data_IF_512023623634
#
_entry.id   IF_512023623634
#
_cell.length_a   1.000
_cell.length_b   1.000
_cell.length_c   1.000
_cell.angle_alpha   90.00
_cell.angle_beta   90.00
_cell.angle_gamma   90.00
#
_symmetry.space_group_name_H-M   'P 1'
#
loop_
_entity.id
_entity.type
_entity.pdbx_description
1 polymer ?
#
# COMPACT_ATOMS: atom_id res chain seq x y z
N UNK A 1 9.59 31.86 17.61
CA UNK A 1 9.29 30.59 17.20
C UNK A 1 9.22 29.16 18.07
N UNK A 2 8.19 29.00 17.78
CA UNK A 2 8.19 27.30 18.31
C UNK A 2 10.13 26.64 18.20
N UNK A 3 9.82 26.09 19.46
CA UNK A 3 10.94 25.22 19.61
C UNK A 3 11.12 24.23 18.99
N UNK A 4 11.70 23.43 17.99
CA UNK A 4 11.57 22.30 17.49
C UNK A 4 12.70 21.37 18.19
N UNK A 5 11.94 20.10 18.47
CA UNK A 5 12.30 18.88 19.09
C UNK A 5 12.27 17.77 17.98
N UNK A 6 13.30 16.74 18.19
CA UNK A 6 13.18 15.38 17.91
C UNK A 6 13.87 14.30 18.53
N UNK A 7 14.17 13.09 18.51
CA UNK A 7 14.73 12.28 18.90
C UNK A 7 15.77 11.43 18.86
N UNK A 8 16.80 11.40 19.93
CA UNK A 8 17.90 10.68 19.51
C UNK A 8 17.95 9.29 19.65
N UNK A 9 18.43 8.82 18.65
CA UNK A 9 18.44 7.11 19.00
C UNK A 9 20.32 6.75 19.17
N UNK A 10 20.56 5.50 19.80
CA UNK A 10 21.75 5.30 20.65
C UNK A 10 22.96 4.94 18.83
N UNK A 11 21.95 3.97 17.79
CA UNK A 11 22.54 3.89 16.81
C UNK A 11 21.18 3.55 15.52
N UNK A 12 21.28 4.11 14.43
CA UNK A 12 20.39 2.97 13.22
C UNK A 12 19.71 1.66 13.38
N UNK A 13 20.88 0.62 14.64
CA UNK A 13 20.09 -0.39 15.12
C UNK A 13 19.73 -0.54 16.09
N UNK A 14 19.53 0.83 17.11
CA UNK A 14 18.96 0.98 18.15
C UNK A 14 17.20 1.68 18.26
N UNK A 15 16.34 1.52 17.71
CA UNK A 15 15.45 2.12 17.30
C UNK A 15 14.71 2.33 18.85
N UNK A 16 15.13 2.20 20.17
CA UNK A 16 14.19 3.45 21.09
C UNK A 16 15.07 4.35 21.12
N UNK A 17 13.81 5.27 21.46
CA UNK A 17 14.06 6.35 21.92
C UNK A 17 15.01 6.62 23.12
N UNK A 18 16.00 7.35 22.99
CA UNK A 18 16.91 7.63 24.52
C UNK A 18 16.53 8.83 25.01
N UNK A 19 16.73 9.73 23.95
CA UNK A 19 16.61 11.68 24.36
C UNK A 19 15.52 12.03 23.31
N UNK A 20 14.78 13.20 24.30
CA UNK A 20 14.22 13.99 22.72
C UNK A 20 15.17 15.35 23.05
N UNK A 21 15.21 16.13 22.49
CA UNK A 21 16.37 17.12 22.24
C UNK A 21 15.75 18.18 21.52
N UNK A 22 16.34 19.41 21.36
CA UNK A 22 16.23 20.81 20.92
C UNK A 22 16.88 20.26 19.17
N UNK A 23 16.36 21.10 18.21
CA UNK A 23 16.85 20.82 16.86
C UNK A 23 18.32 21.56 17.45
N UNK A 24 18.68 23.01 17.96
CA UNK A 24 19.87 23.45 18.23
C UNK A 24 20.73 22.60 19.11
N UNK A 25 20.49 21.34 19.49
CA UNK A 25 21.35 20.72 20.52
C UNK A 25 21.77 19.63 19.57
N UNK A 26 21.16 19.15 18.43
CA UNK A 26 21.64 18.29 17.67
C UNK A 26 22.35 19.15 16.45
N UNK A 27 22.17 20.47 15.94
CA UNK A 27 23.35 20.74 15.61
C UNK A 27 24.10 21.12 16.04
N UNK A 28 24.55 21.78 16.98
CA UNK A 28 25.86 21.38 18.04
C UNK A 28 26.42 20.11 18.11
N UNK A 29 25.98 19.26 17.95
CA UNK A 29 26.32 17.94 18.58
C UNK A 29 27.22 17.94 16.71
N UNK A 30 26.48 18.30 15.72
CA UNK A 30 27.17 18.08 14.43
C UNK A 30 28.67 18.80 13.90
N UNK A 31 28.69 20.25 14.69
CA UNK A 31 28.98 20.88 14.80
C UNK A 31 30.67 20.43 15.27
N UNK A 32 30.60 20.05 16.41
CA UNK A 32 31.29 19.66 17.50
C UNK A 32 31.77 17.64 17.08
N UNK A 33 30.57 17.22 16.93
CA UNK A 33 31.20 15.72 16.57
C UNK A 33 30.36 15.19 17.94
N UNK A 34 30.55 15.91 19.45
CA UNK A 34 30.17 15.37 20.40
C UNK A 34 30.97 14.42 21.17
N UNK A 35 30.35 13.39 21.51
CA UNK A 35 30.57 12.01 22.21
C UNK A 35 30.80 11.26 21.56
N UNK A 36 30.18 11.46 20.10
CA UNK A 36 30.58 10.43 19.19
C UNK A 36 32.00 10.65 18.28
N UNK A 37 32.27 11.81 18.35
CA UNK A 37 33.36 12.38 17.53
C UNK A 37 34.69 11.51 17.65
N UNK A 38 35.46 10.39 18.39
CA UNK A 38 36.10 9.16 17.74
C UNK A 38 35.65 8.20 16.86
N UNK A 39 34.38 7.63 17.09
CA UNK A 39 33.83 6.82 16.24
C UNK A 39 33.51 7.19 14.55
N UNK A 40 33.28 8.41 14.26
CA UNK A 40 32.96 9.50 13.50
C UNK A 40 34.32 9.70 12.18
N UNK A 41 35.60 9.77 13.55
CA UNK A 41 36.41 9.93 12.64
C UNK A 41 37.11 8.78 12.30
N UNK A 42 36.97 7.62 13.30
CA UNK A 42 37.61 6.00 12.70
C UNK A 42 36.83 6.17 11.47
N UNK A 43 35.55 5.91 11.52
CA UNK A 43 34.64 6.12 10.45
C UNK A 43 34.94 6.78 9.22
N UNK A 44 35.24 7.70 8.91
CA UNK A 44 35.91 8.04 8.25
C UNK A 44 37.17 8.19 7.57
N UNK A 45 38.16 8.39 8.15
CA UNK A 45 39.98 7.28 8.01
C UNK A 45 39.53 6.26 7.33
N UNK A 46 38.81 5.37 8.22
CA UNK A 46 38.80 4.51 7.14
C UNK A 46 38.12 4.00 6.01
N UNK A 47 37.48 5.40 5.06
CA UNK A 47 36.29 5.29 4.03
C UNK A 47 37.52 5.70 3.41
N UNK A 48 37.95 7.06 3.73
CA UNK A 48 38.52 8.24 2.95
C UNK A 48 40.16 8.21 2.80
N UNK A 49 40.23 7.70 3.87
CA UNK A 49 42.28 7.14 3.66
C UNK A 49 42.48 5.35 3.64
N UNK A 50 42.05 4.50 4.21
CA UNK A 50 42.22 3.19 4.31
C UNK A 50 41.57 2.87 3.27
N UNK A 51 40.47 3.21 2.49
CA UNK A 51 39.26 2.91 1.42
C UNK A 51 39.15 1.10 2.20
N UNK A 52 38.52 0.86 3.55
CA UNK A 52 37.79 -0.13 3.86
C UNK A 52 36.66 0.66 4.24
N UNK A 53 35.88 -0.33 3.18
CA UNK A 53 34.06 0.11 3.49
C UNK A 53 34.05 -0.88 4.39
N UNK A 54 34.57 -1.88 4.92
CA UNK A 54 33.39 -2.77 6.04
C UNK A 54 33.83 -1.88 7.12
N UNK A 55 35.14 -1.95 7.56
CA UNK A 55 35.39 -1.03 8.72
C UNK A 55 34.27 0.30 8.93
N UNK A 56 34.09 1.08 8.42
CA UNK A 56 33.53 2.06 8.20
C UNK A 56 31.80 1.99 7.87
N UNK A 57 31.28 0.76 7.73
CA UNK A 57 30.25 -0.12 7.54
C UNK A 57 30.16 -0.39 8.83
N UNK A 58 30.76 -1.28 10.14
CA UNK A 58 30.72 -1.44 11.35
C UNK A 58 30.45 -0.08 12.05
N UNK A 59 31.62 1.11 11.90
CA UNK A 59 31.36 1.73 12.80
C UNK A 59 30.47 2.90 12.76
N UNK A 60 29.72 3.06 11.58
CA UNK A 60 28.95 3.63 10.90
C UNK A 60 27.54 3.44 11.86
N UNK A 61 27.75 2.15 12.79
CA UNK A 61 26.65 1.49 13.51
C UNK A 61 26.59 1.88 14.96
N UNK A 62 27.54 2.50 15.67
CA UNK A 62 27.70 2.92 17.05
C UNK A 62 27.52 4.38 16.86
N UNK A 63 27.51 5.16 15.47
CA UNK A 63 27.12 6.64 15.72
C UNK A 63 25.80 6.77 16.07
N UNK A 64 25.29 7.80 16.79
CA UNK A 64 24.21 8.51 17.55
C UNK A 64 23.08 8.49 15.89
N UNK A 65 21.97 8.45 15.68
CA UNK A 65 20.97 9.26 15.06
C UNK A 65 19.71 9.70 15.54
N UNK A 66 19.17 10.40 14.55
CA UNK A 66 17.61 10.99 14.85
C UNK A 66 16.79 10.88 13.49
N UNK A 67 15.52 10.94 13.62
CA UNK A 67 14.77 11.24 12.64
C UNK A 67 14.42 12.49 12.63
N UNK A 68 14.19 13.06 11.68
CA UNK A 68 13.91 14.68 11.55
C UNK A 68 12.61 15.23 11.30
N UNK A 69 11.72 14.38 11.06
CA UNK A 69 10.33 14.34 10.29
C UNK A 69 9.47 14.18 11.51
N UNK A 70 10.08 12.86 12.40
CA UNK A 70 8.76 12.99 13.37
C UNK A 70 9.09 12.52 14.62
N UNK A 71 8.79 12.94 15.70
CA UNK A 71 8.82 12.58 16.72
C UNK A 71 8.06 10.94 17.56
N UNK A 72 8.75 9.68 18.49
CA UNK A 72 8.16 9.10 18.33
C UNK A 72 7.42 8.74 19.84
N UNK A 73 6.90 7.45 20.19
CA UNK A 73 6.35 6.96 21.36
C UNK A 73 7.71 5.68 21.96
N UNK A 74 8.43 6.15 22.48
CA UNK A 74 9.13 5.09 22.63
C UNK A 74 10.13 4.24 22.26
N UNK A 75 9.46 4.01 20.74
CA UNK A 75 10.31 3.06 19.64
C UNK A 75 9.91 4.11 18.34
N UNK A 76 10.77 4.10 17.38
CA UNK A 76 11.15 4.47 16.02
C UNK A 76 10.28 3.53 15.03
N UNK A 77 8.80 3.65 14.92
CA UNK A 77 7.89 2.99 14.02
C UNK A 77 7.05 3.91 13.48
N UNK A 78 6.70 3.67 12.24
CA UNK A 78 5.06 4.39 11.71
C UNK A 78 3.86 4.56 12.85
N UNK A 79 3.51 3.14 13.55
CA UNK A 79 2.48 3.39 14.19
C UNK A 79 2.87 4.08 16.37
N UNK A 80 3.93 4.18 15.85
CA UNK A 80 4.60 5.06 17.25
C UNK A 80 4.64 6.54 16.76
N UNK A 81 4.41 6.95 15.82
CA UNK A 81 4.81 8.57 15.43
C UNK A 81 3.92 9.25 16.17
N UNK A 82 4.52 10.18 17.18
CA UNK A 82 3.69 11.01 18.13
C UNK A 82 3.18 11.97 17.78
N UNK A 83 4.33 12.85 16.94
CA UNK A 83 4.04 14.03 16.02
C UNK A 83 4.80 14.69 15.77
N UNK A 84 4.72 15.19 14.07
CA UNK A 84 5.41 15.81 13.09
C UNK A 84 6.18 16.71 14.37
N UNK A 85 7.36 17.03 13.61
CA UNK A 85 8.60 17.80 14.35
C UNK A 85 8.33 19.26 13.65
N UNK A 86 7.89 18.91 12.46
CA UNK A 86 8.32 20.25 11.21
C UNK A 86 9.06 20.41 10.70
N UNK A 87 9.88 19.13 10.54
CA UNK A 87 11.32 19.53 9.32
C UNK A 87 11.08 18.42 8.90
N UNK A 88 11.69 18.26 7.05
CA UNK A 88 12.02 17.70 6.50
C UNK A 88 13.49 17.26 6.00
N UNK A 89 14.29 16.01 6.35
CA UNK A 89 15.85 16.16 6.10
C UNK A 89 16.18 15.47 5.13
N UNK A 90 16.44 16.11 3.50
CA UNK A 90 16.66 15.68 1.92
C UNK A 90 17.98 15.28 2.07
N UNK A 91 18.18 14.30 1.79
CA UNK A 91 19.40 13.12 1.54
C UNK A 91 20.13 13.90 -0.07
N UNK A 92 21.30 13.90 0.09
CA UNK A 92 21.73 13.80 -1.49
C UNK A 92 23.06 13.55 -1.74
N UNK A 93 23.10 12.44 -2.53
CA UNK A 93 24.44 11.43 -3.09
C UNK A 93 24.98 12.24 -4.02
N UNK A 94 26.33 12.28 -3.58
CA UNK A 94 27.52 12.87 -4.57
C UNK A 94 28.04 14.76 -4.75
N UNK A 95 28.52 14.95 -4.62
CA UNK A 95 29.38 16.38 -4.20
C UNK A 95 27.74 17.54 -5.23
N UNK A 96 27.12 18.26 -4.67
CA UNK A 96 26.81 19.43 -5.19
C UNK A 96 27.45 20.49 -4.49
N UNK A 97 27.83 21.90 -5.14
CA UNK A 97 27.68 22.87 -4.25
C UNK A 97 26.84 23.09 -3.11
N UNK A 98 26.98 23.65 -2.11
CA UNK A 98 26.48 24.36 -1.22
C UNK A 98 24.90 25.48 -1.64
N UNK A 99 23.91 24.75 -1.58
CA UNK A 99 23.33 25.43 -2.22
C UNK A 99 22.51 26.71 -1.74
N UNK A 100 22.45 27.88 -2.22
CA UNK A 100 22.55 29.43 -1.10
C UNK A 100 20.63 29.35 -1.65
N UNK A 101 19.61 29.06 -0.39
CA UNK A 101 18.11 29.33 -0.52
C UNK A 101 18.06 29.65 0.86
N UNK A 102 16.80 30.52 0.77
CA UNK A 102 16.21 31.33 2.24
C UNK A 102 15.06 29.89 2.65
N UNK A 103 14.67 29.09 1.88
CA UNK A 103 14.08 27.31 2.37
C UNK A 103 14.93 27.14 3.19
N UNK A 104 16.37 26.87 2.90
CA UNK A 104 17.64 26.02 4.02
C UNK A 104 17.14 26.40 5.43
N UNK A 105 17.15 25.36 6.40
CA UNK A 105 17.33 25.99 7.74
C UNK A 105 18.47 25.43 8.07
N UNK A 106 19.28 24.64 7.89
CA UNK A 106 20.86 23.84 8.20
C UNK A 106 21.02 22.60 7.00
N UNK A 107 22.51 22.86 6.67
CA UNK A 107 23.16 22.20 5.85
C UNK A 107 24.24 21.48 6.31
N UNK A 108 24.66 20.10 6.25
CA UNK A 108 25.87 19.59 6.58
C UNK A 108 26.32 18.52 5.75
N UNK A 109 27.42 18.01 5.96
CA UNK A 109 27.60 16.90 5.39
C UNK A 109 27.53 15.50 5.93
N UNK A 110 27.08 14.80 5.02
CA UNK A 110 26.85 13.24 5.83
C UNK A 110 28.22 12.83 6.10
N UNK A 111 28.12 11.49 7.03
CA UNK A 111 29.20 10.88 7.54
C UNK A 111 29.99 10.90 6.71
N UNK A 112 30.01 9.77 5.17
CA UNK A 112 30.86 9.74 4.41
C UNK A 112 31.53 11.00 3.75
N UNK A 113 31.26 12.70 4.01
CA UNK A 113 31.69 13.44 3.42
C UNK A 113 31.67 13.35 1.89
N UNK A 114 30.66 12.41 1.68
CA UNK A 114 30.50 12.92 -0.15
C UNK A 114 29.30 12.96 -0.27
N UNK A 115 28.16 13.29 0.87
CA UNK A 115 27.07 13.72 0.00
C UNK A 115 26.71 14.92 1.59
N UNK A 116 24.80 15.27 1.03
CA UNK A 116 24.75 16.33 2.16
C UNK A 116 23.38 15.97 2.46
N UNK A 117 23.00 16.82 3.54
CA UNK A 117 21.86 16.75 4.34
C UNK A 117 21.12 17.92 4.39
N UNK A 118 19.67 18.38 3.74
CA UNK A 118 19.40 19.70 3.70
C UNK A 118 18.25 19.36 4.56
N UNK A 119 17.96 20.66 6.26
CA UNK A 119 17.07 20.31 6.85
C UNK A 119 16.04 21.58 6.87
N UNK A 120 14.83 21.38 6.33
CA UNK A 120 14.12 22.63 5.60
C UNK A 120 12.53 22.20 6.43
N UNK A 121 12.36 23.69 6.84
CA UNK A 121 11.40 24.09 7.85
C UNK A 121 9.34 23.73 7.22
N UNK A 122 8.75 22.96 7.77
CA UNK A 122 7.69 22.35 7.27
C UNK A 122 6.83 22.12 7.94
N UNK A 123 5.35 23.35 8.13
CA UNK A 123 4.03 23.07 8.32
C UNK A 123 3.03 22.22 7.78
N UNK A 124 2.23 21.93 8.91
CA UNK A 124 1.20 20.76 8.02
C UNK A 124 2.11 19.31 8.04
N UNK A 125 2.96 19.00 8.02
CA UNK A 125 3.26 17.21 8.13
C UNK A 125 2.58 16.69 8.42
N UNK A 126 2.52 15.43 7.91
CA UNK A 126 1.89 13.93 8.35
C UNK A 126 2.54 12.95 7.56
N UNK A 127 2.21 11.72 8.16
CA UNK A 127 2.83 10.61 7.71
C UNK A 127 2.68 10.26 6.40
N UNK A 128 1.34 10.47 5.93
CA UNK A 128 0.73 10.58 5.09
C UNK A 128 1.16 11.45 3.44
N UNK A 129 1.47 12.81 3.82
CA UNK A 129 1.94 13.87 2.90
C UNK A 129 3.30 13.88 2.80
N UNK A 130 4.35 12.67 3.81
CA UNK A 130 5.88 13.26 3.80
C UNK A 130 6.31 12.57 2.68
N UNK A 131 6.68 11.67 2.32
CA UNK A 131 7.05 11.70 1.21
C UNK A 131 6.48 12.69 -0.33
N UNK A 132 5.97 12.73 -0.31
CA UNK A 132 5.36 13.73 -1.66
C UNK A 132 6.05 14.77 -1.17
N UNK A 133 5.65 15.61 -0.13
CA UNK A 133 6.35 16.77 0.36
C UNK A 133 8.36 16.63 0.19
N UNK A 134 8.81 15.74 0.62
CA UNK A 134 10.12 15.55 0.33
C UNK A 134 10.41 15.45 -0.74
N UNK A 135 9.33 15.18 -1.94
CA UNK A 135 9.86 15.01 -3.23
C UNK A 135 9.62 16.73 -3.99
N UNK A 136 8.62 17.13 -3.68
CA UNK A 136 8.37 18.45 -4.04
C UNK A 136 9.61 19.56 -3.34
N UNK A 137 9.88 19.51 -2.08
CA UNK A 137 10.83 20.21 -1.73
C UNK A 137 11.97 20.14 -2.40
N UNK A 138 12.46 18.91 -2.62
CA UNK A 138 13.77 18.58 -3.33
C UNK A 138 13.74 18.84 -4.74
N UNK A 139 13.01 18.92 -5.67
CA UNK A 139 12.49 19.69 -6.54
C UNK A 139 12.27 20.67 -6.65
N UNK A 140 11.76 22.12 -5.61
CA UNK A 140 11.97 23.13 -5.48
C UNK A 140 13.67 24.01 -5.47
N UNK A 141 14.42 23.02 -4.21
CA UNK A 141 15.35 23.31 -4.17
C UNK A 141 16.39 22.97 -4.78
N UNK A 142 15.72 22.52 -6.12
CA UNK A 142 16.98 21.86 -7.44
C UNK A 142 17.66 20.95 -7.20
N UNK A 143 17.74 19.79 -6.45
CA UNK A 143 18.26 19.04 -5.70
C UNK A 143 17.93 17.46 -6.33
N UNK A 144 18.80 16.86 -6.67
CA UNK A 144 18.42 14.81 -6.67
C UNK A 144 18.44 14.28 -5.84
N UNK A 145 17.28 14.42 -5.03
CA UNK A 145 16.94 13.61 -3.34
C UNK A 145 17.26 12.13 -3.54
N UNK A 146 17.52 11.52 -2.42
CA UNK A 146 17.43 9.63 -2.59
C UNK A 146 16.21 9.48 -1.81
N UNK A 147 15.29 9.30 -3.30
CA UNK A 147 14.22 8.83 -2.97
C UNK A 147 13.86 8.03 -1.85
N UNK A 148 14.97 6.86 -1.58
CA UNK A 148 14.81 5.93 -0.63
C UNK A 148 14.58 6.29 0.94
N UNK A 149 14.99 7.52 1.07
CA UNK A 149 15.00 8.39 2.62
C UNK A 149 13.92 9.57 2.53
N UNK A 150 13.18 9.41 1.63
CA UNK A 150 11.56 9.79 1.58
C UNK A 150 10.99 8.36 2.33
N UNK A 151 11.24 8.85 3.38
CA UNK A 151 10.22 7.76 4.68
C UNK A 151 10.24 8.34 6.32
N UNK A 152 9.10 8.68 6.80
CA UNK A 152 8.98 8.95 7.82
C UNK A 152 10.06 8.60 9.08
N UNK A 153 9.99 7.13 9.15
CA UNK A 153 11.34 6.27 10.02
C UNK A 153 12.51 6.73 9.58
N UNK A 154 12.86 7.75 8.14
CA UNK A 154 14.01 7.09 7.68
C UNK A 154 15.59 7.74 8.91
N UNK A 155 16.02 7.40 9.69
CA UNK A 155 17.32 7.40 10.29
C UNK A 155 18.46 8.41 9.48
N UNK A 156 18.81 9.62 10.33
CA UNK A 156 20.44 10.44 9.98
C UNK A 156 20.92 10.27 10.91
N UNK A 157 22.15 9.39 10.07
CA UNK A 157 23.05 9.56 11.27
C UNK A 157 23.90 11.14 11.61
N UNK A 158 24.27 11.29 13.04
CA UNK A 158 24.64 12.76 13.24
C UNK A 158 26.13 12.77 13.11
N UNK A 159 26.90 13.57 11.95
CA UNK A 159 28.23 13.70 11.71
C UNK A 159 28.97 14.51 12.20
N UNK A 160 30.13 14.55 11.73
CA UNK A 160 30.99 15.89 12.84
C UNK A 160 31.01 16.62 11.31
N UNK A 161 30.67 17.99 11.44
CA UNK A 161 30.80 18.81 10.17
C UNK A 161 30.78 20.19 10.79
N UNK A 162 32.24 21.02 10.64
CA UNK A 162 32.27 21.85 11.31
C UNK A 162 31.90 23.28 10.44
N UNK A 163 31.75 22.96 9.49
CA UNK A 163 31.45 23.80 8.63
C UNK A 163 29.94 24.15 8.11
N UNK A 164 29.00 23.30 9.50
CA UNK A 164 27.70 23.55 9.24
C UNK A 164 27.12 24.46 8.89
N UNK A 165 26.48 24.69 7.70
CA UNK A 165 24.91 26.33 7.58
C UNK A 165 23.92 25.90 8.17
N UNK A 166 23.67 27.27 8.99
CA UNK A 166 22.70 27.58 9.77
C UNK A 166 21.68 28.19 9.40
N UNK A 167 20.67 28.60 9.27
CA UNK A 167 19.70 29.72 8.73
C UNK A 167 18.47 29.99 9.65
N UNK A 168 18.56 30.53 11.12
CA UNK A 168 17.41 30.62 11.61
C UNK A 168 16.08 31.16 11.19
N UNK A 169 16.35 32.04 10.08
CA UNK A 169 15.14 32.82 9.65
C UNK A 169 14.94 32.34 8.22
N UNK A 170 15.15 31.18 7.79
CA UNK A 170 14.55 30.35 6.79
C UNK A 170 12.60 30.05 6.58
N UNK A 171 12.40 30.34 5.51
CA UNK A 171 11.40 30.18 5.13
C UNK A 171 10.60 28.93 5.86
N UNK A 172 9.71 29.28 6.09
CA UNK A 172 8.62 27.64 6.88
C UNK A 172 7.49 27.62 5.39
N UNK A 173 8.01 26.31 5.18
CA UNK A 173 7.27 25.79 3.91
C UNK A 173 5.81 25.42 4.41
N UNK A 174 4.59 25.46 3.66
CA UNK A 174 3.35 24.91 3.78
C UNK A 174 3.61 23.50 2.94
N UNK A 175 2.95 22.87 4.28
CA UNK A 175 3.53 21.47 3.07
C UNK A 175 2.00 20.82 2.24
N UNK A 176 2.20 20.46 1.04
CA UNK A 176 1.14 20.39 0.00
C UNK A 176 0.42 18.76 0.86
N UNK A 177 -0.96 19.09 1.21
CA UNK A 177 -1.65 18.52 1.25
C UNK A 177 -2.16 18.11 0.18
N UNK A 178 -2.12 16.72 -0.78
CA UNK A 178 -3.02 16.46 -1.59
C UNK A 178 -4.38 16.44 -1.35
N UNK A 179 -5.24 18.14 -1.41
CA UNK A 179 -6.41 18.13 -1.29
C UNK A 179 -6.83 16.81 -2.54
N UNK A 180 -7.42 15.93 -1.84
CA UNK A 180 -8.00 15.12 -2.94
C UNK A 180 -8.71 15.83 -4.18
N UNK A 181 -8.18 16.34 -5.10
CA UNK A 181 -8.10 15.87 -6.58
C UNK A 181 -8.26 14.67 -6.57
N UNK A 182 -9.96 14.29 -7.24
CA UNK A 182 -10.16 12.96 -7.37
C UNK A 182 -9.18 12.54 -8.52
N UNK A 183 -8.34 11.51 -8.24
CA UNK A 183 -7.80 10.94 -9.40
C UNK A 183 -8.28 11.29 -10.66
N UNK A 184 -7.22 12.10 -11.38
CA UNK A 184 -8.27 11.96 -12.86
C UNK A 184 -7.58 10.42 -13.86
N UNK A 185 -8.41 9.47 -13.13
CA UNK A 185 -8.82 8.51 -13.87
C UNK A 185 -9.55 9.65 -15.33
N UNK A 186 -8.85 9.14 -16.46
CA UNK A 186 -9.22 9.90 -17.28
C UNK A 186 -11.24 9.56 -17.25
N UNK A 187 -12.18 9.84 -17.31
CA UNK A 187 -13.24 9.49 -16.73
C UNK A 187 -13.35 8.44 -17.48
N UNK A 188 -13.78 7.54 -16.56
CA UNK A 188 -13.93 5.56 -17.07
C UNK A 188 -14.71 5.97 -17.65
N UNK A 189 -14.41 5.86 -19.68
CA UNK A 189 -15.05 5.80 -20.23
C UNK A 189 -15.84 4.29 -20.21
N UNK A 190 -16.79 4.48 -19.19
CA UNK A 190 -18.16 3.85 -19.08
C UNK A 190 -18.37 3.83 -20.80
N UNK A 191 -18.97 2.27 -21.06
CA UNK A 191 -19.38 2.45 -22.62
C UNK A 191 -20.66 3.08 -22.89
N UNK A 192 -20.75 4.25 -22.53
CA UNK A 192 -21.80 5.13 -22.78
C UNK A 192 -21.79 4.98 -24.62
N UNK A 193 -22.68 4.52 -25.55
CA UNK A 193 -22.70 4.56 -26.46
C UNK A 193 -23.43 6.18 -26.47
N UNK A 194 -22.91 7.40 -26.76
CA UNK A 194 -23.66 8.39 -27.33
C UNK A 194 -24.48 8.00 -28.25
N UNK A 195 -25.41 7.76 -27.92
CA UNK A 195 -26.80 8.08 -28.41
C UNK A 195 -27.08 9.77 -28.32
N UNK A 196 -27.79 10.53 -29.37
CA UNK A 196 -27.70 12.01 -29.80
C UNK A 196 -29.26 11.31 -29.65
N UNK A 197 -30.14 11.44 -28.99
CA UNK A 197 -31.37 11.82 -28.42
C UNK A 197 -32.01 10.47 -27.60
N UNK A 198 -32.79 11.01 -26.45
CA UNK A 198 -33.47 9.97 -26.19
C UNK A 198 -33.00 9.47 -25.15
N UNK A 199 -33.57 9.72 -23.48
CA UNK A 199 -33.59 9.59 -22.58
C UNK A 199 -32.23 9.17 -21.46
N UNK A 200 -32.39 9.90 -20.79
CA UNK A 200 -30.91 10.14 -20.24
C UNK A 200 -30.48 9.58 -18.63
N UNK A 201 -31.17 7.89 -18.66
CA UNK A 201 -31.19 6.56 -17.67
C UNK A 201 -29.43 6.28 -18.34
N UNK A 202 -29.03 6.13 -16.97
CA UNK A 202 -27.45 5.32 -17.17
C UNK A 202 -28.19 4.24 -17.47
N UNK A 203 -27.40 3.77 -18.47
CA UNK A 203 -27.39 2.04 -18.83
C UNK A 203 -26.27 1.54 -18.41
N UNK A 204 -26.80 0.19 -17.41
CA UNK A 204 -26.06 -0.59 -16.76
C UNK A 204 -25.77 -1.68 -17.46
N UNK A 205 -24.46 -1.95 -17.28
CA UNK A 205 -23.25 -3.09 -17.72
C UNK A 205 -23.07 -4.98 -16.69
N UNK A 206 -23.65 -3.96 -15.28
CA UNK A 206 -23.66 -5.35 -14.63
C UNK A 206 -24.87 -4.93 -13.05
N UNK A 207 -25.50 -5.44 -12.22
CA UNK A 207 -26.02 -5.71 -11.20
C UNK A 207 -25.15 -5.16 -9.54
N UNK A 208 -23.68 -5.03 -9.90
CA UNK A 208 -22.84 -5.01 -8.96
C UNK A 208 -23.66 -3.81 -7.48
N UNK A 209 -23.88 -2.94 -7.76
CA UNK A 209 -24.56 -1.87 -7.12
C UNK A 209 -25.55 -2.62 -6.41
N UNK A 210 -26.66 -3.30 -7.15
CA UNK A 210 -27.70 -3.62 -6.26
C UNK A 210 -27.18 -4.47 -4.74
N UNK A 211 -25.94 -4.89 -4.75
CA UNK A 211 -25.68 -5.15 -3.81
C UNK A 211 -24.60 -4.57 -2.95
N UNK A 212 -24.00 -3.33 -3.08
CA UNK A 212 -22.99 -2.36 -3.21
C UNK A 212 -23.48 -1.49 -2.30
N UNK A 213 -24.43 -0.77 -2.26
CA UNK A 213 -25.21 0.34 -2.52
C UNK A 213 -25.94 0.44 -0.84
N UNK A 214 -26.14 -0.78 0.10
CA UNK A 214 -26.64 -0.75 0.85
C UNK A 214 -25.28 -1.17 2.18
N UNK A 215 -24.00 -1.32 1.58
CA UNK A 215 -23.10 -2.38 2.50
C UNK A 215 -22.06 -0.96 3.57
N UNK A 216 -22.56 -0.99 4.68
CA UNK A 216 -21.50 -0.61 5.59
C UNK A 216 -20.04 -0.75 5.42
N UNK A 217 -19.18 0.00 5.59
CA UNK A 217 -17.73 -0.52 5.18
C UNK A 217 -17.09 0.01 6.48
N UNK A 218 -17.94 0.33 7.57
CA UNK A 218 -17.14 0.44 8.92
C UNK A 218 -15.99 1.32 8.95
N UNK A 219 -15.77 2.31 7.30
CA UNK A 219 -14.70 2.92 8.29
C UNK A 219 -13.45 2.36 7.18
N UNK A 220 -13.61 1.11 7.12
CA UNK A 220 -12.33 0.34 6.17
C UNK A 220 -12.52 0.72 4.31
N UNK A 221 -11.04 -0.28 4.34
CA UNK A 221 -11.41 -0.01 2.60
C UNK A 221 -11.66 -1.30 1.45
N UNK A 222 -12.30 -2.24 2.30
CA UNK A 222 -12.55 -3.09 1.46
C UNK A 222 -13.41 -4.35 2.64
N UNK A 223 -14.97 -4.80 1.81
CA UNK A 223 -15.43 -5.39 2.70
C UNK A 223 -15.20 -7.12 2.09
N UNK A 224 -15.58 -7.95 3.29
CA UNK A 224 -15.11 -9.04 2.84
C UNK A 224 -16.42 -10.00 3.08
N UNK A 225 -17.46 -10.25 2.19
CA UNK A 225 -18.30 -11.62 2.31
C UNK A 225 -17.87 -12.49 2.58
N UNK A 226 -16.95 -13.10 3.05
CA UNK A 226 -16.70 -14.40 3.22
C UNK A 226 -16.79 -15.33 2.25
N UNK A 227 -17.89 -15.75 1.58
CA UNK A 227 -18.20 -16.11 0.31
C UNK A 227 -18.35 -15.30 -1.03
N UNK A 228 -18.03 -16.03 -1.79
CA UNK A 228 -18.59 -14.96 -3.38
C UNK A 228 -20.19 -15.23 -3.94
N UNK A 229 -20.62 -13.69 -3.72
CA UNK A 229 -22.04 -13.64 -4.63
C UNK A 229 -21.55 -13.53 -5.46
N UNK A 230 -22.89 -14.64 -6.23
CA UNK A 230 -22.86 -14.30 -7.94
C UNK A 230 -23.76 -13.18 -8.23
N UNK A 231 -23.86 -12.25 -9.28
CA UNK A 231 -24.30 -11.15 -9.98
C UNK A 231 -24.19 -11.41 -11.17
N UNK A 232 -25.03 -10.24 -12.72
CA UNK A 232 -25.15 -10.30 -13.92
C UNK A 232 -23.96 -9.06 -13.89
N UNK A 233 -23.59 -9.72 -15.25
CA UNK A 233 -22.35 -8.71 -15.91
C UNK A 233 -22.29 -9.00 -17.49
N UNK A 234 -22.37 -8.00 -18.35
CA UNK A 234 -22.24 -8.08 -19.60
C UNK A 234 -20.55 -8.85 -19.71
N UNK A 235 -20.63 -10.06 -20.08
CA UNK A 235 -19.25 -10.05 -20.80
C UNK A 235 -19.10 -9.80 -22.41
N UNK A 236 -18.29 -9.09 -23.01
CA UNK A 236 -18.05 -9.54 -24.61
C UNK A 236 -16.38 -9.40 -24.75
N UNK A 237 -16.47 -10.87 -25.04
CA UNK A 237 -15.27 -11.42 -25.89
C UNK A 237 -14.50 -10.57 -26.60
N UNK A 238 -13.14 -10.68 -26.65
CA UNK A 238 -12.20 -9.79 -27.40
C UNK A 238 -12.38 -9.92 -28.70
N UNK A 239 -12.40 -11.41 -28.83
CA UNK A 239 -13.22 -11.75 -30.66
C UNK A 239 -14.36 -12.86 -30.57
N UNK A 240 -15.23 -12.49 -31.43
CA UNK A 240 -16.67 -13.14 -31.98
C UNK A 240 -16.10 -13.80 -33.32
N UNK A 241 -15.71 -15.18 -33.33
CA UNK A 241 -15.55 -15.83 -34.52
C UNK A 241 -16.89 -16.27 -34.99
N UNK A 242 -16.42 -16.57 -36.46
CA UNK A 242 -17.83 -17.32 -37.39
C UNK A 242 -18.24 -18.63 -36.84
N UNK A 243 -19.50 -18.94 -36.82
CA UNK A 243 -20.19 -20.16 -36.63
C UNK A 243 -20.62 -19.98 -34.47
N UNK A 244 -20.31 -19.14 -34.05
CA UNK A 244 -20.66 -18.45 -32.27
C UNK A 244 -21.42 -17.15 -32.28
N UNK A 245 -21.06 -16.34 -33.61
CA UNK A 245 -21.67 -15.22 -33.70
C UNK A 245 -23.65 -14.36 -33.75
N UNK A 246 -24.47 -15.58 -33.74
CA UNK A 246 -25.66 -15.07 -33.30
C UNK A 246 -25.66 -15.29 -31.85
N UNK A 247 -25.04 -16.42 -31.38
CA UNK A 247 -25.64 -17.18 -30.25
C UNK A 247 -24.64 -16.01 -28.80
N UNK A 248 -23.76 -15.64 -29.26
CA UNK A 248 -23.08 -14.79 -28.65
C UNK A 248 -23.84 -13.47 -28.37
N UNK A 249 -24.08 -12.42 -29.68
CA UNK A 249 -24.55 -11.37 -29.76
C UNK A 249 -25.88 -11.29 -29.02
N UNK A 250 -26.93 -12.28 -29.22
CA UNK A 250 -27.81 -12.64 -28.96
C UNK A 250 -27.78 -12.56 -27.21
N UNK A 251 -26.83 -13.06 -26.55
CA UNK A 251 -26.91 -13.48 -25.20
C UNK A 251 -26.06 -12.28 -24.52
N UNK A 252 -25.20 -11.19 -25.31
CA UNK A 252 -25.04 -9.88 -25.01
C UNK A 252 -26.27 -9.07 -24.99
N UNK A 253 -27.06 -9.08 -25.81
CA UNK A 253 -28.10 -8.09 -25.71
C UNK A 253 -29.73 -8.51 -24.96
N UNK A 254 -29.72 -9.80 -24.86
CA UNK A 254 -30.70 -9.97 -23.88
C UNK A 254 -30.56 -10.04 -22.40
N UNK A 255 -28.71 -10.37 -21.62
CA UNK A 255 -28.53 -9.60 -20.84
C UNK A 255 -28.67 -8.13 -20.72
N UNK A 256 -28.42 -7.39 -21.58
CA UNK A 256 -28.31 -5.63 -21.38
C UNK A 256 -29.61 -5.59 -21.07
N UNK A 257 -31.05 -6.13 -21.79
CA UNK A 257 -31.74 -5.56 -21.99
C UNK A 257 -32.57 -6.28 -20.16
N UNK A 258 -32.15 -7.11 -19.29
CA UNK A 258 -32.32 -7.91 -17.63
C UNK A 258 -31.65 -6.42 -17.49
N UNK A 259 -30.84 -5.71 -17.23
CA UNK A 259 -30.02 -4.89 -16.46
C UNK A 259 -30.87 -3.97 -16.83
N UNK A 260 -31.10 -3.24 -17.89
CA UNK A 260 -32.08 -1.81 -18.40
C UNK A 260 -33.47 -2.07 -18.83
N UNK A 261 -34.41 -2.58 -18.00
CA UNK A 261 -35.74 -3.05 -18.09
C UNK A 261 -36.69 -2.06 -18.90
N UNK A 262 -36.08 -0.96 -18.62
CA UNK A 262 -36.55 0.54 -19.27
C UNK A 262 -36.07 1.07 -20.66
N UNK A 263 -35.14 0.04 -21.00
CA UNK A 263 -34.09 -0.15 -22.37
C UNK A 263 -35.20 -0.36 -23.68
N UNK A 264 -34.84 1.32 -24.82
CA UNK A 264 -35.64 0.88 -26.29
C UNK A 264 -35.07 -0.28 -27.04
N UNK A 265 -35.62 -0.54 -28.29
CA UNK A 265 -34.96 -1.01 -29.14
C UNK A 265 -33.68 -0.49 -29.90
N UNK A 266 -33.92 1.00 -29.84
CA UNK A 266 -32.75 1.49 -30.54
C UNK A 266 -31.76 0.89 -29.60
N UNK A 267 -31.61 0.95 -28.29
CA UNK A 267 -30.46 1.23 -27.30
C UNK A 267 -29.76 -0.42 -27.53
N UNK A 268 -30.72 -1.24 -27.81
CA UNK A 268 -30.30 -2.81 -28.18
C UNK A 268 -29.17 -3.03 -29.69
N UNK A 269 -30.13 -2.22 -30.51
CA UNK A 269 -29.03 -2.27 -31.76
C UNK A 269 -27.84 -1.73 -31.77
N UNK A 270 -27.64 -0.67 -30.89
CA UNK A 270 -26.64 0.49 -30.61
C UNK A 270 -25.48 0.19 -29.80
N UNK A 271 -25.78 -1.04 -28.80
CA UNK A 271 -24.60 -1.59 -28.04
C UNK A 271 -24.25 -3.07 -29.17
N UNK A 272 -25.11 -3.60 -30.35
CA UNK A 272 -25.12 -4.18 -30.64
C UNK A 272 -24.50 -4.68 -31.97
N UNK A 273 -24.88 -3.41 -32.59
CA UNK A 273 -24.02 -2.79 -33.79
C UNK A 273 -22.22 -2.23 -33.35
N UNK A 274 -22.43 -1.73 -32.30
CA UNK A 274 -21.66 -1.27 -31.43
C UNK A 274 -20.11 -2.46 -31.10
N UNK A 275 -20.87 -3.46 -31.04
CA UNK A 275 -20.17 -4.55 -30.40
C UNK A 275 -19.35 -5.37 -31.21
N UNK A 276 -20.67 -5.89 -32.41
CA UNK A 276 -20.51 -6.06 -33.74
C UNK A 276 -19.48 -5.53 -34.76
N UNK A 277 -19.06 -4.30 -35.28
CA UNK A 277 -18.24 -3.28 -35.18
C UNK A 277 -16.78 -3.31 -35.07
N UNK A 278 -16.43 -3.87 -33.61
CA UNK A 278 -15.48 -3.88 -33.06
C UNK A 278 -14.75 -5.50 -32.64
N UNK A 279 -15.39 -5.83 -32.48
CA UNK A 279 -15.11 -7.51 -31.75
C UNK A 279 -15.76 -8.94 -32.58
N UNK A 280 -16.68 -8.79 -33.34
CA UNK A 280 -17.23 -9.42 -34.19
C UNK A 280 -16.26 -9.93 -35.87
N UNK A 281 -16.15 -10.63 -36.09
CA UNK A 281 -15.09 -11.11 -37.20
C UNK A 281 -15.29 -12.75 -37.71
N UNK A 282 -16.07 -12.96 -39.29
CA UNK A 282 -16.35 -11.74 -40.01
C UNK A 282 -17.57 -10.85 -39.62
N UNK A 283 -17.83 -9.82 -40.21
CA UNK A 283 -19.05 -8.98 -39.16
C UNK A 283 -20.35 -8.99 -39.33
N UNK A 284 -21.67 -9.10 -38.99
CA UNK A 284 -22.62 -9.07 -39.49
C UNK A 284 -23.05 -7.83 -39.75
N UNK A 285 -24.01 -8.53 -41.14
CA UNK A 285 -24.84 -7.33 -41.40
C UNK A 285 -25.96 -6.73 -40.66
N UNK A 286 -26.06 -5.18 -41.19
CA UNK A 286 -26.95 -4.27 -40.52
C UNK A 286 -28.31 -5.31 -40.01
N UNK A 287 -28.83 -5.71 -41.39
CA UNK A 287 -30.44 -6.35 -41.29
C UNK A 287 -30.21 -7.63 -39.80
N UNK A 288 -29.25 -8.40 -40.23
CA UNK A 288 -28.89 -9.29 -39.10
C UNK A 288 -29.05 -8.72 -38.00
N UNK A 289 -28.19 -7.22 -36.91
CA UNK A 289 -28.26 -7.13 -36.23
C UNK A 289 -29.66 -6.49 -35.61
N UNK A 290 -29.90 -5.70 -36.93
CA UNK A 290 -31.79 -5.80 -36.50
C UNK A 290 -32.93 -6.90 -36.00
N UNK A 291 -32.53 -7.87 -36.72
CA UNK A 291 -33.04 -8.81 -36.51
C UNK A 291 -32.90 -9.44 -35.42
N UNK A 292 -31.72 -9.85 -34.89
CA UNK A 292 -31.59 -10.57 -33.51
C UNK A 292 -32.13 -9.24 -32.59
N UNK A 293 -31.78 -7.90 -32.73
CA UNK A 293 -32.45 -6.80 -31.64
C UNK A 293 -33.64 -6.96 -31.46
N UNK A 294 -34.98 -6.98 -32.55
CA UNK A 294 -35.89 -6.97 -32.38
C UNK A 294 -36.18 -8.35 -31.49
N UNK A 295 -35.83 -9.82 -32.08
CA UNK A 295 -36.14 -10.76 -31.13
C UNK A 295 -36.00 -11.04 -29.72
N UNK A 296 -34.61 -9.92 -29.55
CA UNK A 296 -34.33 -9.89 -27.76
C UNK A 296 -35.32 -9.07 -27.64
N UNK A 297 -35.87 -8.34 -28.26
CA UNK A 297 -37.01 -6.86 -27.82
C UNK A 297 -38.23 -7.54 -27.48
N UNK A 298 -38.93 -8.33 -28.55
CA UNK A 298 -40.07 -9.15 -28.46
C UNK A 298 -40.53 -9.98 -27.00
N UNK A 299 -39.36 -10.22 -26.27
CA UNK A 299 -39.18 -10.81 -24.87
C UNK A 299 -40.16 -10.08 -23.95
N UNK A 300 -41.16 -11.03 -23.49
CA UNK A 300 -41.76 -10.11 -22.39
C UNK A 300 -41.09 -9.19 -20.81
N UNK A 301 -41.28 -8.31 -20.77
CA UNK A 301 -40.77 -7.81 -19.50
C UNK A 301 -40.47 -8.34 -18.33
N UNK A 302 -41.28 -9.33 -17.76
CA UNK A 302 -41.90 -10.55 -16.85
C UNK A 302 -40.91 -11.86 -16.71
N UNK A 303 -40.51 -12.15 -18.47
CA UNK A 303 -39.67 -13.14 -18.65
C UNK A 303 -38.48 -12.77 -18.11
N UNK A 304 -38.17 -11.69 -18.39
CA UNK A 304 -36.52 -11.14 -18.29
C UNK A 304 -35.64 -10.86 -17.06
N UNK A 305 -34.77 -12.29 -16.85
CA UNK A 305 -34.14 -12.92 -15.68
C UNK A 305 -32.55 -12.39 -16.39
N UNK A 306 -31.93 -11.46 -15.66
CA UNK A 306 -30.50 -11.75 -15.56
C UNK A 306 -29.93 -12.86 -15.14
N UNK A 307 -28.91 -13.13 -16.03
CA UNK A 307 -27.82 -14.32 -15.82
C UNK A 307 -26.58 -13.89 -15.23
N UNK A 308 -26.79 -14.64 -13.33
CA UNK A 308 -25.89 -14.47 -12.49
C UNK A 308 -24.14 -15.28 -13.37
N UNK A 309 -23.83 -14.31 -13.95
CA UNK A 309 -22.81 -15.21 -14.73
C UNK A 309 -20.95 -14.53 -14.04
N UNK A 310 -20.95 -13.95 -13.18
CA UNK A 310 -20.01 -13.06 -12.74
C UNK A 310 -19.89 -13.40 -10.73
N UNK A 311 -18.66 -13.46 -10.38
CA UNK A 311 -18.75 -13.79 -9.02
C UNK A 311 -17.61 -12.81 -8.37
N UNK A 312 -18.21 -12.06 -6.94
CA UNK A 312 -17.28 -11.73 -6.07
C UNK A 312 -17.16 -11.92 -4.35
N UNK A 313 -16.74 -11.50 -3.80
CA UNK A 313 -16.26 -11.89 -2.23
C UNK A 313 -15.94 -10.87 -1.65
N UNK A 314 -15.06 -9.81 -2.47
CA UNK A 314 -14.68 -8.71 -1.92
C UNK A 314 -15.14 -7.55 -2.52
N UNK A 315 -15.36 -6.41 -1.92
CA UNK A 315 -15.90 -5.37 -2.38
C UNK A 315 -14.91 -4.09 -2.13
N UNK A 316 -14.67 -2.68 -2.49
CA UNK A 316 -14.00 -1.90 -1.79
C UNK A 316 -15.01 -0.46 -2.14
N UNK A 317 -14.31 0.08 -0.85
CA UNK A 317 -15.18 1.36 -0.81
C UNK A 317 -15.19 2.47 -1.36
N UNK A 318 -16.19 2.74 -1.86
CA UNK A 318 -15.94 4.12 -3.17
C UNK A 318 -15.49 5.78 -2.53
N UNK A 319 -15.24 5.46 -0.93
CA UNK A 319 -14.53 6.66 -0.40
C UNK A 319 -13.11 6.83 -0.46
N UNK A 320 -12.65 5.60 -0.99
CA UNK A 320 -11.09 5.34 -0.82
C UNK A 320 -10.61 5.21 -2.33
N UNK A 321 -9.70 6.33 -2.59
CA UNK A 321 -9.07 5.79 -4.01
C UNK A 321 -8.18 5.24 -3.86
N UNK A 322 -8.53 3.78 -4.43
CA UNK A 322 -7.55 2.80 -4.27
C UNK A 322 -7.17 2.15 -5.61
N UNK A 323 -5.68 2.26 -5.66
CA UNK A 323 -5.05 1.93 -7.08
C UNK A 323 -5.22 0.18 -7.02
N UNK A 324 -4.79 -0.31 -8.06
CA UNK A 324 -4.85 -2.04 -8.51
C UNK A 324 -4.04 -2.35 -7.42
N UNK A 325 -3.04 -1.87 -7.47
CA UNK A 325 -1.99 -2.90 -6.24
C UNK A 325 -2.12 -2.76 -5.24
N UNK A 326 -3.06 -1.67 -4.36
CA UNK A 326 -3.46 -1.79 -3.40
C UNK A 326 -4.82 -2.38 -3.01
N UNK A 327 -5.86 -2.25 -3.88
CA UNK A 327 -6.90 -3.28 -3.93
C UNK A 327 -6.32 -4.65 -3.93
N UNK A 328 -5.32 -5.30 -4.33
CA UNK A 328 -4.90 -6.15 -4.90
C UNK A 328 -3.86 -6.81 -3.55
N UNK A 329 -3.29 -5.65 -2.67
CA UNK A 329 -2.91 -5.81 -1.40
C UNK A 329 -3.79 -6.41 -0.22
N UNK A 330 -5.01 -5.24 -0.29
CA UNK A 330 -5.79 -5.50 0.25
C UNK A 330 -6.45 -6.89 1.01
N UNK A 331 -7.04 -7.07 -0.40
CA UNK A 331 -7.42 -8.60 -0.67
C UNK A 331 -6.22 -9.79 -0.50
N UNK A 332 -4.86 -9.72 -0.51
CA UNK A 332 -4.25 -10.23 -0.17
C UNK A 332 -4.05 -10.53 1.51
N UNK A 333 -4.25 -9.32 2.30
CA UNK A 333 -3.76 -9.56 3.88
C UNK A 333 -5.09 -10.15 4.13
N UNK A 334 -6.15 -9.96 3.23
CA UNK A 334 -7.44 -10.37 4.07
C UNK A 334 -7.59 -12.14 4.00
N UNK A 335 -7.00 -12.32 3.21
CA UNK A 335 -7.12 -13.90 2.69
C UNK A 335 -5.75 -14.49 3.33
N UNK A 336 -4.70 -13.60 3.65
CA UNK A 336 -3.55 -14.71 4.35
C UNK A 336 -4.27 -14.39 5.27
N UNK A 337 -4.71 -13.42 6.76
CA UNK A 337 -5.25 -13.54 7.82
C UNK A 337 -6.12 -15.04 8.13
N UNK A 338 -7.32 -14.92 7.15
CA UNK A 338 -7.81 -16.40 6.64
C UNK A 338 -7.17 -17.43 7.00
N UNK A 339 -6.15 -17.68 6.11
CA UNK A 339 -5.67 -18.92 6.01
C UNK A 339 -4.29 -19.01 7.10
N UNK A 340 -3.69 -17.79 8.07
CA UNK A 340 -3.69 -17.79 9.23
C UNK A 340 -4.13 -18.65 10.08
N UNK A 341 -5.56 -18.33 10.41
CA UNK A 341 -6.42 -18.40 11.19
C UNK A 341 -6.64 -19.91 10.66
N UNK A 342 -7.41 -20.44 9.87
CA UNK A 342 -7.09 -21.80 9.32
C UNK A 342 -6.09 -23.03 9.84
N UNK A 343 -5.14 -22.33 9.48
CA UNK A 343 -3.60 -22.72 9.88
C UNK A 343 -3.60 -23.24 11.18
N UNK A 344 -3.92 -22.39 12.07
CA UNK A 344 -3.59 -22.04 13.63
C UNK A 344 -5.15 -23.17 13.97
N UNK A 345 -6.16 -22.82 13.85
CA UNK A 345 -7.51 -24.34 13.68
C UNK A 345 -7.05 -25.65 13.78
N UNK A 346 -6.01 -25.93 12.87
CA UNK A 346 -5.55 -26.94 12.68
C UNK A 346 -4.73 -27.69 13.40
N UNK A 347 -3.83 -26.50 14.05
CA UNK A 347 -2.69 -26.83 14.69
C UNK A 347 -3.43 -27.28 16.38
N UNK A 348 -4.78 -26.23 16.42
CA UNK A 348 -4.98 -26.54 18.11
C UNK A 348 -5.86 -27.77 17.84
N UNK A 349 -6.41 -28.39 16.83
CA UNK A 349 -6.86 -28.77 16.75
C UNK A 349 -6.13 -30.76 16.92
N UNK A 350 -5.12 -30.79 16.15
CA UNK A 350 -4.17 -31.60 16.38
C UNK A 350 -3.38 -31.90 17.81
N UNK A 351 -3.40 -30.63 18.24
CA UNK A 351 -2.79 -31.00 19.87
C UNK A 351 -3.79 -30.91 20.85
N UNK A 352 -5.44 -30.81 20.54
CA UNK A 352 -6.30 -31.58 21.31
C UNK A 352 -6.56 -32.75 21.13
N UNK A 353 -6.17 -33.04 20.08
CA UNK A 353 -6.60 -34.66 19.86
C UNK A 353 -5.38 -35.56 19.50
N UNK A 354 -4.26 -35.03 20.17
CA UNK A 354 -2.72 -35.65 20.39
C UNK A 354 -3.22 -36.96 20.82
N UNK A 355 -2.29 -38.33 20.41
CA UNK A 355 -2.45 -39.57 20.86
C UNK A 355 -0.68 -39.34 21.61
N UNK A 356 -0.51 -39.49 22.24
CA UNK A 356 0.35 -39.57 23.54
C UNK A 356 1.01 -40.88 23.73
N UNK A 357 0.50 -41.99 23.77
CA UNK A 357 0.83 -43.31 23.26
C UNK A 357 1.40 -43.78 22.22
N UNK A 358 0.88 -43.21 20.87
CA UNK A 358 1.45 -43.26 19.69
C UNK A 358 2.61 -42.54 18.74
N UNK A 359 2.77 -41.02 19.44
CA UNK A 359 2.94 -39.95 19.77
C UNK A 359 3.99 -39.76 20.93
N UNK A 360 4.57 -40.11 21.53
CA UNK A 360 4.75 -39.04 22.64
C UNK A 360 4.75 -37.74 23.16
N UNK A 361 5.94 -36.97 23.87
CA UNK A 361 5.72 -35.69 23.97
C UNK A 361 5.44 -34.75 22.58
N UNK A 362 4.60 -33.86 22.83
CA UNK A 362 4.46 -33.13 21.72
C UNK A 362 6.16 -31.82 21.39
N UNK A 363 5.83 -32.44 20.34
CA UNK A 363 7.40 -31.25 19.86
C UNK A 363 7.26 -30.36 18.32
N UNK A 364 8.15 -29.49 18.53
CA UNK A 364 8.21 -29.21 16.95
C UNK A 364 7.51 -29.82 15.57
N UNK A 365 8.69 -30.71 15.50
CA UNK A 365 8.68 -31.32 14.80
C UNK A 365 8.17 -32.68 14.69
N UNK A 366 7.32 -33.15 15.41
CA UNK A 366 6.14 -34.51 15.69
C UNK A 366 4.87 -33.73 14.97
N UNK A 367 4.54 -32.32 15.85
CA UNK A 367 3.79 -31.62 15.37
C UNK A 367 3.58 -31.46 14.16
N UNK A 368 4.36 -31.24 13.20
CA UNK A 368 4.39 -30.68 12.31
C UNK A 368 3.91 -32.08 11.23
N UNK A 369 4.69 -33.47 11.35
CA UNK A 369 4.33 -34.50 11.20
C UNK A 369 2.79 -34.98 10.96
N UNK A 370 2.64 -34.93 12.60
CA UNK A 370 1.05 -35.14 12.38
C UNK A 370 0.23 -34.14 11.84
N UNK A 371 0.42 -32.74 11.72
CA UNK A 371 -0.71 -31.76 11.60
C UNK A 371 -0.28 -31.50 9.88
N UNK A 372 0.31 -32.78 9.06
CA UNK A 372 0.79 -32.30 7.83
C UNK A 372 1.50 -30.81 7.06
N UNK A 373 1.68 -30.18 7.78
CA UNK A 373 2.32 -28.96 8.18
C UNK A 373 3.73 -28.29 7.96
N UNK A 374 4.16 -27.59 7.20
CA UNK A 374 5.50 -27.13 7.06
C UNK A 374 6.07 -26.72 8.73
N UNK A 375 7.44 -27.59 8.87
CA UNK A 375 7.99 -27.43 10.18
C UNK A 375 8.16 -25.47 10.46
N UNK A 376 8.38 -24.90 9.35
CA UNK A 376 8.83 -23.50 9.43
C UNK A 376 7.36 -22.90 10.19
N UNK A 377 6.13 -23.52 9.44
CA UNK A 377 4.67 -22.93 9.87
C UNK A 377 4.51 -23.07 11.16
N UNK A 378 4.78 -24.38 11.49
CA UNK A 378 4.66 -24.68 13.20
C UNK A 378 5.47 -24.02 13.85
N UNK A 379 6.64 -23.91 13.82
CA UNK A 379 7.28 -22.51 14.67
C UNK A 379 7.23 -21.59 14.92
N UNK A 380 6.19 -20.87 13.38
CA UNK A 380 5.77 -19.22 13.39
C UNK A 380 4.32 -19.69 14.20
N UNK A 381 3.83 -20.35 14.57
CA UNK A 381 2.92 -20.14 15.48
C UNK A 381 2.63 -20.95 16.47
N UNK A 382 3.76 -21.48 17.16
CA UNK A 382 3.82 -22.23 18.48
C UNK A 382 3.98 -21.98 19.17
N UNK A 383 4.50 -20.77 19.83
CA UNK A 383 4.53 -19.46 20.31
C UNK A 383 3.32 -19.26 21.21
N UNK A 384 1.99 -19.42 20.46
CA UNK A 384 0.78 -18.81 20.90
C UNK A 384 0.05 -20.24 21.56
N UNK A 385 0.87 -21.45 21.33
CA UNK A 385 0.25 -22.87 22.26
C UNK A 385 0.89 -23.05 23.17
N UNK A 386 2.02 -22.64 23.08
CA UNK A 386 3.12 -23.12 23.99
C UNK A 386 2.93 -23.53 25.49
N UNK A 387 2.03 -22.75 25.72
CA UNK A 387 1.47 -23.24 27.22
C UNK A 387 1.04 -24.42 27.45
N UNK A 388 -0.20 -24.16 26.48
CA UNK A 388 -1.11 -25.41 26.24
C UNK A 388 -0.37 -26.83 25.92
N UNK A 389 0.44 -26.80 25.35
CA UNK A 389 1.58 -27.96 25.38
C UNK A 389 2.27 -28.24 25.84
N UNK A 390 3.11 -27.24 26.97
CA UNK A 390 3.66 -27.43 28.26
C UNK A 390 2.30 -28.20 29.03
N UNK A 391 1.48 -27.95 29.57
CA UNK A 391 0.97 -28.54 30.82
C UNK A 391 0.32 -29.60 30.02
N UNK A 392 -0.27 -30.01 28.75
CA UNK A 392 -0.31 -31.53 28.07
C UNK A 392 0.63 -32.08 28.37
N UNK A 393 2.01 -32.12 28.09
CA UNK A 393 3.88 -32.94 27.63
C UNK A 393 3.85 -33.23 29.35
N UNK A 394 3.10 -31.98 30.25
CA UNK A 394 3.71 -32.25 31.95
C UNK A 394 2.23 -33.33 32.22
N UNK A 395 1.01 -33.50 32.49
CA UNK A 395 -0.03 -34.22 32.69
C UNK A 395 0.24 -35.83 32.19
N UNK A 396 1.24 -35.60 30.98
CA UNK A 396 1.24 -36.95 30.53
C UNK A 396 2.39 -37.61 30.08
N UNK A 397 3.36 -37.16 31.68
CA UNK A 397 4.61 -37.55 31.61
C UNK A 397 4.59 -39.36 32.27
N UNK A 398 5.35 -40.34 31.35
CA UNK A 398 5.30 -41.37 32.08
C UNK A 398 5.88 -41.43 33.27
N UNK A 399 5.67 -42.21 34.56
CA UNK A 399 6.31 -42.09 35.10
C UNK A 399 7.61 -42.77 35.40
#
# INVERSE_FOLDING_TARGET
MSEIFVNLFASVKKPQVVETVSILKVLKRIETGGDDLPNITKAQNALLIDNNKEVYSNEKLNITCTCFGFLYDGYKSTPNVKAPTGLIAVEVDNELPMIESDMIFAAYHSLSTKGMHYLIRVNGLNVKNYSLNYQLIANEIGINADINAAKATQPFILPYDKDIYYNPDSRIIDAFNPVKTPHYIPEKKERVIGTELVDFSKKRFNNLDDYTSSIDFDGEAIFDFKEKFQFASIYVPNEIPEGKRNSIISGIGYQFRCLNKVCSLMDIENILGSINKKFVKPRLSTKEIKSISKSIFKIPKKDLVPILNDSKRFVFNPDYDLTVKEKRSLVMTALNKEKALKTKEIIAECINTWDFLRNGKITQKKLAKVSGKNIKTIQNYYSEFRCLIKSLNEKNRPP
#
